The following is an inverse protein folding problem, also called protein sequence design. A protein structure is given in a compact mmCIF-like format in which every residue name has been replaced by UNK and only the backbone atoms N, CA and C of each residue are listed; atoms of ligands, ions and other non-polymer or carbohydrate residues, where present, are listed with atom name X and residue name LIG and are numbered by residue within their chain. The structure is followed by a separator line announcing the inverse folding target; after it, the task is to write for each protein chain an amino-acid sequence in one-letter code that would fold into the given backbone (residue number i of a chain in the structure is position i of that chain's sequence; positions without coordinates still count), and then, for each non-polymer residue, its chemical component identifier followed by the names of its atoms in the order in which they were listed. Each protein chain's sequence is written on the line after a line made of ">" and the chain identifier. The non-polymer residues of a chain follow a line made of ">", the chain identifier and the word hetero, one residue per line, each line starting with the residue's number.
data_IF_035748046565
#
_entry.id   IF_035748046565
#
_cell.length_a   1.000
_cell.length_b   1.000
_cell.length_c   1.000
_cell.angle_alpha   90.00
_cell.angle_beta   90.00
_cell.angle_gamma   90.00
#
_symmetry.space_group_name_H-M   'P 1'
#
loop_
_entity.id
_entity.type
_entity.pdbx_description
1 polymer ?
#
# COMPACT_ATOMS: atom_id res chain seq x y z
N UNK A 1 15.97 4.98 -16.44
CA UNK A 1 16.10 4.21 -16.05
C UNK A 1 17.09 3.27 -14.83
N UNK A 2 17.33 3.59 -14.11
CA UNK A 2 18.36 2.70 -13.39
C UNK A 2 18.83 1.98 -14.11
N UNK A 3 20.51 1.66 -14.38
CA UNK A 3 21.38 0.56 -14.88
C UNK A 3 21.36 -0.59 -13.86
N UNK A 4 21.15 -0.28 -12.42
CA UNK A 4 20.99 -1.52 -11.73
C UNK A 4 20.62 -1.15 -10.41
N UNK A 5 19.78 -2.05 -9.58
CA UNK A 5 19.13 -1.84 -8.37
C UNK A 5 19.41 -2.71 -7.27
N UNK A 6 20.10 -2.19 -6.31
CA UNK A 6 20.51 -2.94 -4.95
C UNK A 6 19.41 -2.51 -3.55
N UNK A 7 18.87 -3.40 -3.09
CA UNK A 7 18.35 -3.27 -1.72
C UNK A 7 19.23 -3.80 -0.22
N UNK A 8 19.06 -3.04 0.53
CA UNK A 8 19.45 -3.21 1.87
C UNK A 8 18.92 -2.81 3.03
N UNK A 9 19.27 -3.63 4.36
CA UNK A 9 18.42 -2.85 5.55
C UNK A 9 19.19 -2.64 6.63
N UNK A 10 18.55 -1.56 7.21
CA UNK A 10 19.20 -0.28 8.61
C UNK A 10 18.24 -0.96 9.52
N UNK A 11 18.89 -0.50 10.75
CA UNK A 11 18.39 -0.29 11.92
C UNK A 11 18.65 1.22 12.14
N UNK A 12 17.37 1.36 12.84
CA UNK A 12 17.11 2.88 13.31
C UNK A 12 16.24 3.15 14.50
N UNK A 13 17.08 2.87 15.94
CA UNK A 13 15.69 2.93 16.86
C UNK A 13 15.32 1.66 17.10
N UNK A 14 15.44 0.41 16.64
CA UNK A 14 15.21 -0.65 16.72
C UNK A 14 14.41 -0.72 15.46
N UNK A 15 13.97 0.26 14.47
CA UNK A 15 12.56 0.00 13.84
C UNK A 15 13.79 -0.25 12.39
N UNK A 16 13.52 -1.23 11.93
CA UNK A 16 13.97 -1.51 10.29
C UNK A 16 13.61 -0.45 9.32
N UNK A 17 14.45 0.22 8.35
CA UNK A 17 14.18 1.18 7.43
C UNK A 17 14.93 -0.02 5.55
N UNK A 18 14.58 0.05 5.18
CA UNK A 18 15.02 0.13 3.76
C UNK A 18 15.79 0.71 3.08
N UNK A 19 17.16 0.50 2.44
CA UNK A 19 17.83 0.99 2.19
C UNK A 19 17.55 0.34 0.66
N UNK A 20 17.69 1.43 -0.24
CA UNK A 20 17.61 1.62 -2.08
C UNK A 20 18.53 2.20 -2.67
N UNK A 21 19.58 1.61 -3.14
CA UNK A 21 20.50 1.86 -4.30
C UNK A 21 19.83 2.07 -5.59
N UNK A 22 20.22 3.10 -5.93
CA UNK A 22 20.14 3.17 -8.22
C UNK A 22 21.24 3.54 -8.83
N UNK A 23 21.56 2.41 -9.56
CA UNK A 23 22.95 2.70 -9.31
C UNK A 23 22.78 3.24 -11.72
N UNK A 24 23.10 4.28 -11.87
CA UNK A 24 22.70 4.94 -13.31
C UNK A 24 24.38 5.72 -13.50
N UNK A 25 23.70 6.41 -14.90
CA UNK A 25 24.67 7.13 -15.76
C UNK A 25 24.47 9.10 -15.97
N UNK A 26 25.13 9.69 -15.22
CA UNK A 26 24.71 10.76 -15.66
C UNK A 26 25.06 11.14 -17.00
N UNK A 27 24.62 12.65 -17.50
CA UNK A 27 24.53 13.10 -19.16
C UNK A 27 26.04 13.02 -19.28
N UNK A 28 27.13 12.96 -18.41
CA UNK A 28 28.61 12.82 -18.92
C UNK A 28 28.94 11.36 -19.50
N UNK A 29 27.93 10.88 -18.92
CA UNK A 29 29.12 9.37 -18.49
C UNK A 29 29.27 8.38 -17.66
N UNK A 30 29.74 9.58 -16.68
CA UNK A 30 30.38 9.13 -15.13
C UNK A 30 29.05 8.15 -14.24
N UNK A 31 29.65 7.33 -13.74
CA UNK A 31 28.48 6.44 -12.66
C UNK A 31 28.32 7.32 -11.86
N UNK A 32 26.97 7.17 -11.33
CA UNK A 32 26.24 7.58 -10.30
C UNK A 32 25.17 6.76 -9.88
N UNK A 33 25.23 6.95 -8.41
CA UNK A 33 24.83 5.83 -7.41
C UNK A 33 23.59 6.67 -6.72
N UNK A 34 22.34 6.93 -6.67
CA UNK A 34 21.13 7.50 -5.63
C UNK A 34 20.94 6.46 -4.84
N UNK A 35 21.20 6.87 -3.44
CA UNK A 35 21.03 6.06 -2.46
C UNK A 35 19.39 6.58 -1.45
N UNK A 36 18.42 5.82 -1.66
CA UNK A 36 17.11 6.25 -0.95
C UNK A 36 17.14 5.20 0.35
N UNK A 37 17.43 6.46 1.21
CA UNK A 37 17.20 5.94 2.53
C UNK A 37 15.77 6.25 3.13
N UNK A 38 16.31 6.17 5.13
CA UNK A 38 14.66 6.21 5.48
C UNK A 38 13.16 5.73 5.34
N UNK A 39 13.54 4.39 4.20
CA UNK A 39 12.19 3.94 4.14
C UNK A 39 11.60 2.82 5.20
N UNK A 40 10.61 3.70 6.02
CA UNK A 40 10.37 2.43 7.03
C UNK A 40 9.62 1.67 6.72
N UNK A 41 10.04 0.07 7.21
CA UNK A 41 9.51 -1.21 6.67
C UNK A 41 8.19 -1.20 7.58
N UNK A 42 6.75 -1.30 7.06
CA UNK A 42 5.44 -1.24 8.01
C UNK A 42 5.61 -2.93 8.37
N UNK A 43 5.96 -3.89 7.67
CA UNK A 43 5.68 -5.53 8.34
C UNK A 43 7.36 -6.54 7.27
N UNK A 44 7.34 -7.02 8.06
CA UNK A 44 8.57 -8.51 7.61
C UNK A 44 7.42 -9.64 7.18
N UNK A 45 7.70 -10.17 6.16
CA UNK A 45 6.96 -11.59 6.47
C UNK A 45 7.99 -12.78 6.84
N UNK A 46 7.75 -13.47 8.19
CA UNK A 46 8.38 -14.47 8.66
C UNK A 46 8.02 -15.82 7.96
N UNK A 47 9.33 -16.29 7.30
CA UNK A 47 8.77 -17.20 6.95
C UNK A 47 9.60 -18.31 7.86
N UNK A 48 9.04 -19.49 7.90
CA UNK A 48 9.27 -20.88 8.80
C UNK A 48 10.45 -21.60 8.72
N UNK A 49 10.73 -21.63 9.98
CA UNK A 49 12.15 -21.99 9.63
C UNK A 49 12.48 -23.18 9.04
N UNK A 50 11.33 -24.15 8.45
CA UNK A 50 11.55 -25.05 7.71
C UNK A 50 11.16 -25.33 6.48
N UNK A 51 10.71 -24.09 5.81
CA UNK A 51 10.46 -23.31 4.44
C UNK A 51 11.67 -22.91 3.63
N UNK A 52 11.92 -22.81 2.54
CA UNK A 52 12.89 -22.47 1.58
C UNK A 52 12.70 -20.87 1.39
N UNK A 53 13.30 -19.88 1.56
CA UNK A 53 12.98 -18.58 0.84
C UNK A 53 12.23 -18.59 -0.38
N UNK A 54 13.37 -19.40 -1.11
CA UNK A 54 12.85 -19.40 -2.65
C UNK A 54 11.83 -19.83 -2.92
N UNK A 55 11.01 -21.25 -1.98
CA UNK A 55 9.32 -21.72 -2.68
C UNK A 55 8.56 -20.83 -1.61
N UNK A 56 9.00 -20.28 -0.82
CA UNK A 56 7.74 -19.22 0.18
C UNK A 56 7.82 -18.48 -1.24
N UNK A 57 8.79 -17.63 -1.57
CA UNK A 57 9.19 -16.48 -2.93
C UNK A 57 7.54 -16.88 -4.12
N UNK A 58 8.20 -18.66 -4.50
CA UNK A 58 7.31 -18.83 -5.72
C UNK A 58 6.08 -18.94 -5.07
N UNK A 59 5.71 -19.11 -4.22
CA UNK A 59 4.14 -19.68 -3.78
C UNK A 59 3.74 -18.20 -3.49
N UNK A 60 4.54 -16.78 -3.37
CA UNK A 60 3.96 -15.61 -3.24
C UNK A 60 3.58 -15.53 -4.58
N UNK A 61 4.60 -15.65 -5.59
CA UNK A 61 4.61 -14.98 -6.85
C UNK A 61 3.52 -16.16 -7.46
N UNK A 62 3.42 -17.37 -7.62
CA UNK A 62 2.06 -17.98 -7.87
C UNK A 62 0.28 -17.45 -7.46
N UNK A 63 0.44 -17.00 -6.19
CA UNK A 63 -1.00 -15.94 -5.37
C UNK A 63 -0.99 -15.43 -6.07
N UNK A 64 0.12 -14.14 -7.23
CA UNK A 64 0.10 -12.86 -7.35
C UNK A 64 -0.27 -12.89 -9.15
N UNK A 65 -0.07 -14.19 -9.59
CA UNK A 65 0.54 -14.52 -11.10
C UNK A 65 -1.36 -14.94 -12.01
N UNK A 66 -2.09 -14.66 -11.28
CA UNK A 66 -3.45 -15.64 -11.53
C UNK A 66 -4.35 -14.88 -11.30
N UNK A 67 -5.25 -14.84 -12.68
CA UNK A 67 -6.48 -14.31 -13.16
C UNK A 67 -7.77 -14.32 -12.10
N UNK A 68 -7.48 -15.14 -11.29
CA UNK A 68 -8.72 -16.11 -10.56
C UNK A 68 -8.68 -15.01 -8.90
N UNK A 69 -8.16 -13.88 -8.69
CA UNK A 69 -7.52 -13.42 -7.24
C UNK A 69 -8.46 -13.53 -6.08
N UNK A 70 -9.74 -13.14 -6.36
CA UNK A 70 -10.90 -12.59 -5.14
C UNK A 70 -10.88 -14.27 -4.41
N UNK A 71 -11.36 -14.88 -5.03
CA UNK A 71 -11.92 -16.55 -4.52
C UNK A 71 -10.53 -17.04 -3.23
N UNK A 72 -8.96 -16.76 -3.84
CA UNK A 72 -7.81 -17.14 -2.85
C UNK A 72 -7.92 -16.31 -1.76
N UNK A 73 -8.36 -14.88 -2.19
CA UNK A 73 -8.29 -13.98 -1.09
C UNK A 73 -8.98 -14.20 -0.20
N UNK A 74 -10.88 -14.62 -0.45
CA UNK A 74 -11.39 -14.74 0.39
C UNK A 74 -10.94 -16.47 1.18
N UNK A 75 -10.39 -16.98 0.46
CA UNK A 75 -10.16 -18.27 1.56
C UNK A 75 -8.96 -17.59 2.42
N UNK A 76 -8.31 -17.42 1.94
CA UNK A 76 -7.21 -16.96 2.96
C UNK A 76 -7.64 -15.93 4.40
N UNK A 77 -8.52 -15.16 3.87
CA UNK A 77 -9.03 -14.43 5.04
C UNK A 77 -9.68 -15.12 5.77
N UNK A 78 -10.40 -15.75 5.03
CA UNK A 78 -11.52 -17.33 5.90
C UNK A 78 -10.92 -18.20 6.77
N UNK A 79 -9.30 -18.46 5.83
CA UNK A 79 -8.56 -19.50 7.02
C UNK A 79 -8.05 -18.24 7.90
N UNK A 80 -7.65 -17.55 8.03
CA UNK A 80 -7.07 -16.17 9.27
C UNK A 80 -8.28 -16.08 10.33
N UNK A 81 -9.26 -15.98 9.83
CA UNK A 81 -10.44 -15.35 10.48
C UNK A 81 -10.43 -16.66 11.30
N UNK A 82 -11.46 -18.06 11.12
CA UNK A 82 -11.42 -18.86 11.59
C UNK A 82 -10.13 -18.91 12.77
N UNK A 83 -9.04 -19.18 12.42
CA UNK A 83 -7.81 -18.96 13.72
C UNK A 83 -7.78 -18.02 14.48
N UNK A 84 -8.49 -17.11 13.91
CA UNK A 84 -8.63 -15.72 15.50
C UNK A 84 -10.18 -15.58 15.93
N UNK A 85 -10.89 -16.52 15.46
CA UNK A 85 -12.22 -16.59 15.91
C UNK A 85 -12.97 -15.81 15.74
N UNK A 86 -12.45 -14.79 14.15
CA UNK A 86 -12.88 -13.58 13.93
C UNK A 86 -14.51 -14.02 13.17
N UNK A 87 -15.42 -13.67 13.28
CA UNK A 87 -16.69 -13.65 12.66
C UNK A 87 -16.90 -12.68 11.33
N UNK A 88 -16.97 -13.07 9.67
CA UNK A 88 -17.04 -12.33 8.92
C UNK A 88 -17.54 -12.66 7.37
N UNK A 89 -18.10 -11.01 7.18
CA UNK A 89 -19.50 -11.53 6.02
C UNK A 89 -19.07 -11.55 4.10
N UNK A 90 -19.24 -12.65 3.73
CA UNK A 90 -19.11 -12.84 2.27
C UNK A 90 -20.06 -12.02 1.62
N UNK A 91 -21.52 -12.02 2.31
CA UNK A 91 -22.43 -11.29 1.25
C UNK A 91 -22.28 -9.92 0.52
N UNK A 92 -22.07 -9.97 -0.45
CA UNK A 92 -21.80 -8.85 -1.29
C UNK A 92 -23.71 -8.24 -1.41
N UNK A 93 -23.88 -6.92 -1.08
CA UNK A 93 -25.03 -6.04 -1.02
C UNK A 93 -25.48 -6.23 -2.25
N UNK A 94 -26.90 -6.57 -2.23
CA UNK A 94 -27.75 -6.42 -3.37
C UNK A 94 -28.02 -4.89 -3.94
N UNK A 95 -28.12 -4.16 -3.03
CA UNK A 95 -28.29 -2.78 -3.05
C UNK A 95 -26.55 -2.02 -3.06
N UNK A 96 -26.42 -1.47 -4.62
CA UNK A 96 -24.61 -1.20 -4.75
C UNK A 96 -25.73 0.28 -5.35
N UNK A 97 -24.50 1.22 -4.68
CA UNK A 97 -24.81 2.55 -5.26
C UNK A 97 -23.98 2.30 -7.04
N UNK A 98 -24.97 3.02 -7.35
CA UNK A 98 -24.54 2.81 -8.98
C UNK A 98 -23.24 4.17 -9.39
N UNK A 99 -22.49 3.40 -9.67
CA UNK A 99 -21.33 4.65 -10.23
C UNK A 99 -19.35 3.85 -9.74
N UNK A 100 -18.73 4.33 -10.45
CA UNK A 100 -17.11 3.52 -9.94
C UNK A 100 -16.44 4.84 -9.67
N UNK A 101 -15.72 4.15 -8.46
CA UNK A 101 -14.66 5.02 -7.93
C UNK A 101 -13.57 5.75 -8.97
N UNK A 102 -13.09 6.85 -9.27
CA UNK A 102 -11.70 7.47 -10.00
C UNK A 102 -10.67 6.53 -9.24
N UNK A 103 -10.00 5.94 -9.99
CA UNK A 103 -9.09 4.88 -9.47
C UNK A 103 -7.94 5.26 -9.67
N UNK A 104 -7.22 6.36 -10.61
CA UNK A 104 -6.32 6.90 -10.88
C UNK A 104 -6.46 8.31 -11.41
N UNK A 105 -5.30 9.30 -10.80
CA UNK A 105 -5.41 10.08 -11.46
C UNK A 105 -3.59 10.23 -12.22
N UNK A 106 -4.48 10.66 -13.72
CA UNK A 106 -2.92 10.94 -14.61
C UNK A 106 -2.62 12.23 -14.67
N UNK A 107 -1.71 12.76 -14.61
CA UNK A 107 -1.35 14.09 -14.67
C UNK A 107 -0.29 14.12 -16.06
N UNK A 108 -0.61 15.21 -16.87
CA UNK A 108 0.04 15.56 -17.89
C UNK A 108 1.44 16.02 -17.60
N UNK A 109 2.55 15.29 -18.40
CA UNK A 109 3.83 15.39 -18.25
C UNK A 109 4.30 17.11 -18.57
N UNK A 110 4.95 17.50 -17.94
CA UNK A 110 5.89 18.97 -18.00
C UNK A 110 6.62 18.63 -19.32
N UNK A 111 6.57 19.03 -20.49
CA UNK A 111 7.08 19.22 -21.06
C UNK A 111 8.74 20.07 -21.42
N UNK A 112 9.63 19.42 -22.14
CA UNK A 112 10.80 20.37 -22.66
C UNK A 112 11.15 20.76 -21.50
N UNK A 113 11.73 19.51 -20.46
CA UNK A 113 12.61 19.25 -19.53
C UNK A 113 13.38 18.08 -19.68
N UNK A 114 13.36 17.70 -20.61
CA UNK A 114 14.00 16.06 -20.72
C UNK A 114 15.95 16.53 -21.08
N UNK A 115 16.15 17.75 -21.90
CA UNK A 115 17.60 17.99 -21.82
C UNK A 115 18.03 19.17 -20.76
N UNK A 116 17.05 19.56 -19.85
CA UNK A 116 17.68 20.58 -19.00
C UNK A 116 18.00 19.68 -17.61
N UNK A 117 17.64 18.64 -17.21
CA UNK A 117 17.78 18.01 -16.37
C UNK A 117 18.06 16.21 -16.01
N UNK A 118 18.77 15.25 -15.57
CA UNK A 118 17.97 13.87 -15.40
C UNK A 118 16.61 13.92 -14.90
N UNK A 119 16.02 13.00 -15.85
CA UNK A 119 15.00 12.24 -15.08
C UNK A 119 15.10 10.97 -14.95
N UNK A 120 14.09 11.07 -13.63
CA UNK A 120 14.10 9.65 -12.83
C UNK A 120 12.44 9.36 -12.61
N UNK A 121 12.52 8.07 -13.25
CA UNK A 121 11.24 7.36 -12.82
C UNK A 121 11.00 6.91 -11.77
N UNK A 122 10.44 7.44 -10.65
CA UNK A 122 9.86 6.80 -9.34
C UNK A 122 8.62 5.62 -9.24
N UNK A 123 8.94 4.92 -8.77
CA UNK A 123 7.86 3.72 -8.21
C UNK A 123 7.69 3.37 -7.31
N UNK A 124 6.66 3.36 -6.55
CA UNK A 124 6.31 3.14 -5.22
C UNK A 124 5.87 1.04 -5.28
N UNK A 125 6.50 0.64 -4.84
CA UNK A 125 6.24 -0.78 -4.48
C UNK A 125 5.19 -0.84 -3.59
N UNK A 126 3.85 -1.77 -3.73
CA UNK A 126 2.57 -1.58 -3.11
C UNK A 126 1.96 -0.61 -2.30
N UNK A 127 1.54 0.48 -2.95
CA UNK A 127 1.32 1.87 -2.96
C UNK A 127 -0.08 1.34 -2.31
N UNK A 128 -0.96 0.72 -2.48
CA UNK A 128 -2.22 0.47 -2.06
C UNK A 128 -2.35 -0.52 -1.09
N UNK A 129 -1.49 -1.62 -1.10
CA UNK A 129 -1.32 -2.01 0.34
C UNK A 129 -0.86 -1.46 1.43
N UNK A 130 0.22 -0.31 1.34
CA UNK A 130 0.63 0.54 2.02
C UNK A 130 -0.11 1.53 2.74
N UNK A 131 -0.92 1.82 2.11
CA UNK A 131 -1.98 2.97 2.46
C UNK A 131 -2.70 2.07 3.45
N UNK A 132 -3.11 1.40 3.18
CA UNK A 132 -4.48 0.21 3.65
C UNK A 132 -4.06 -0.08 4.96
N UNK A 133 -2.60 -0.12 5.13
CA UNK A 133 -2.13 -0.35 6.32
C UNK A 133 -1.19 0.37 7.68
N UNK A 134 -1.17 1.48 6.52
CA UNK A 134 -1.05 2.81 6.98
C UNK A 134 -1.94 3.50 8.14
N UNK A 135 -2.61 3.56 7.34
CA UNK A 135 -4.57 4.15 8.21
C UNK A 135 -5.21 3.44 8.49
N UNK A 136 -4.64 1.84 8.51
CA UNK A 136 -5.48 0.58 8.86
C UNK A 136 -7.02 0.46 8.62
N UNK A 137 -7.30 0.50 6.66
CA UNK A 137 -8.54 0.82 6.32
C UNK A 137 -8.94 0.07 6.23
N UNK A 138 -9.75 -0.34 7.01
CA UNK A 138 -11.29 -2.17 7.55
C UNK A 138 -12.37 -1.04 7.23
N UNK A 139 -13.70 -1.92 6.26
CA UNK A 139 -14.50 -1.48 6.26
C UNK A 139 -15.31 -1.04 7.79
N UNK A 140 -15.17 -2.32 8.82
CA UNK A 140 -15.47 -2.17 10.18
C UNK A 140 -15.23 -1.18 10.69
N UNK A 141 -14.20 -0.02 10.30
CA UNK A 141 -13.61 0.78 11.11
C UNK A 141 -14.32 2.09 10.22
N UNK A 142 -14.67 1.95 9.22
CA UNK A 142 -15.23 3.39 8.47
C UNK A 142 -16.98 3.70 10.20
N UNK A 143 -16.00 5.21 10.13
CA UNK A 143 -17.63 5.69 10.69
C UNK A 143 -18.47 6.68 9.87
N UNK A 144 -19.59 6.29 9.58
CA UNK A 144 -20.46 6.82 8.93
C UNK A 144 -21.69 7.79 9.21
N UNK A 145 -21.36 8.60 10.29
CA UNK A 145 -22.12 9.46 10.54
C UNK A 145 -21.13 10.08 11.53
N UNK A 146 -21.32 11.75 11.55
CA UNK A 146 -20.75 12.72 12.24
C UNK A 146 -20.62 12.21 13.74
N UNK A 147 -22.09 11.89 14.38
CA UNK A 147 -22.23 11.90 15.82
C UNK A 147 -21.62 10.67 16.11
N UNK A 148 -21.34 10.05 15.39
CA UNK A 148 -20.72 8.84 15.97
C UNK A 148 -19.20 9.33 16.08
N UNK A 149 -18.66 9.87 15.33
CA UNK A 149 -17.24 10.43 15.10
C UNK A 149 -17.05 11.62 16.53
N UNK A 150 -17.34 12.06 16.60
CA UNK A 150 -18.11 13.20 17.79
C UNK A 150 -18.14 12.13 19.15
N UNK A 151 -18.68 11.46 19.25
CA UNK A 151 -18.73 10.35 19.96
C UNK A 151 -17.53 9.73 20.72
N UNK A 152 -16.70 9.59 19.43
CA UNK A 152 -15.78 8.68 19.50
C UNK A 152 -14.29 9.53 19.81
N UNK A 153 -14.34 11.16 19.26
CA UNK A 153 -13.84 12.24 19.99
C UNK A 153 -13.34 12.50 21.07
N UNK A 154 -14.87 12.50 22.05
CA UNK A 154 -14.89 12.62 23.17
C UNK A 154 -14.39 11.42 24.15
N UNK A 155 -14.41 10.63 23.85
CA UNK A 155 -13.94 9.11 24.07
C UNK A 155 -12.19 9.40 24.17
N UNK A 156 -11.49 10.43 23.52
CA UNK A 156 -10.28 10.70 23.42
C UNK A 156 -9.49 9.47 21.86
N UNK A 157 -10.78 9.09 21.27
CA UNK A 157 -10.04 8.08 19.99
C UNK A 157 -9.60 8.90 18.94
N UNK A 158 -8.23 8.53 18.16
CA UNK A 158 -7.64 9.13 17.38
C UNK A 158 -8.44 9.30 16.39
N UNK A 159 -8.93 10.07 15.05
CA UNK A 159 -9.79 9.70 14.32
C UNK A 159 -9.01 9.92 13.09
N UNK A 160 -9.02 9.28 11.79
CA UNK A 160 -8.08 9.94 10.77
C UNK A 160 -9.40 10.34 9.74
N UNK A 161 -9.36 11.72 9.54
CA UNK A 161 -10.04 12.23 8.39
C UNK A 161 -9.75 11.94 6.74
N UNK A 162 -9.81 10.97 5.85
CA UNK A 162 -10.11 10.99 4.87
C UNK A 162 -11.24 11.88 4.11
N UNK A 163 -10.46 12.68 3.06
CA UNK A 163 -11.40 13.11 1.63
C UNK A 163 -11.12 13.14 0.59
N UNK A 164 -11.96 12.56 0.47
CA UNK A 164 -13.05 12.14 -0.67
C UNK A 164 -13.68 12.96 -1.92
N UNK A 165 -13.67 12.62 -3.12
CA UNK A 165 -15.21 13.21 -3.67
C UNK A 165 -16.05 12.15 -3.86
N UNK A 166 -17.26 11.89 -4.05
CA UNK A 166 -18.33 11.42 -4.06
C UNK A 166 -19.65 12.06 -4.75
N UNK A 167 -19.98 11.61 -6.05
CA UNK A 167 -20.87 12.18 -6.67
C UNK A 167 -20.96 13.46 -6.90
N UNK A 168 -19.71 13.98 -7.23
CA UNK A 168 -19.19 15.58 -7.17
C UNK A 168 -18.75 16.09 -6.25
N UNK A 169 -19.94 16.02 -4.74
CA UNK A 169 -19.20 16.26 -3.69
C UNK A 169 -18.04 16.28 -3.30
N UNK A 170 -17.39 17.52 -2.29
CA UNK A 170 -16.52 16.88 -1.56
C UNK A 170 -16.55 16.48 0.02
N UNK A 171 -16.91 15.33 0.11
CA UNK A 171 -17.41 14.68 1.56
C UNK A 171 -15.76 14.05 2.71
N UNK A 172 -16.03 13.97 3.59
CA UNK A 172 -15.40 13.98 4.43
C UNK A 172 -16.00 12.52 5.19
N UNK A 173 -15.03 11.59 5.24
CA UNK A 173 -15.50 10.55 6.41
C UNK A 173 -14.14 10.27 7.86
N UNK A 174 -14.54 10.08 8.93
CA UNK A 174 -14.46 9.65 10.04
C UNK A 174 -13.64 8.30 10.27
N UNK A 175 -12.59 8.30 10.46
CA UNK A 175 -11.70 6.77 10.48
C UNK A 175 -11.16 6.45 11.87
N UNK A 176 -11.83 5.05 12.28
CA UNK A 176 -10.74 4.87 13.83
C UNK A 176 -9.79 4.17 13.38
#
# INVERSE_FOLDING_TARGET
>A
MPADVEEAKEYINQISHYILYLYGYLINGQKAVVTITGIKIFFDICVSNNASISKFWFKVKSILDTREDRMKVFNLLGAKAWAYNILYTMKISDQKASGKFPIAYVFPPEKDLENKRPIIGLDFAFLYPSIIMTYNLLPEKMVSTLLKADELKRENKMLHSIKFKYNGNSDYMPWK
#
